data_IF_146569596810
#
_entry.id   IF_146569596810
#
_cell.length_a   1.000
_cell.length_b   1.000
_cell.length_c   1.000
_cell.angle_alpha   90.00
_cell.angle_beta   90.00
_cell.angle_gamma   90.00
#
_symmetry.space_group_name_H-M   'P 1'
#
loop_
_entity.id
_entity.type
_entity.pdbx_description
1 polymer ?
#
# COMPACT_ATOMS: atom_id res chain seq x y z
N UNK A 1 -9.36 10.31 9.13
CA UNK A 1 -8.52 9.34 9.17
C UNK A 1 -9.07 8.45 7.78
N UNK A 2 -7.89 8.14 7.08
CA UNK A 2 -8.06 7.24 5.78
C UNK A 2 -7.16 6.28 5.61
N UNK A 3 -7.37 5.58 4.83
CA UNK A 3 -6.40 4.46 4.56
C UNK A 3 -5.68 4.37 3.41
N UNK A 4 -4.65 3.86 3.19
CA UNK A 4 -3.77 3.76 2.17
C UNK A 4 -3.09 2.60 1.32
N UNK A 5 -2.91 2.58 0.06
CA UNK A 5 -1.77 1.83 -0.50
C UNK A 5 -0.78 2.53 -0.59
N UNK A 6 0.43 2.70 -0.38
CA UNK A 6 1.47 3.00 -0.97
C UNK A 6 2.47 1.97 -1.49
N UNK A 7 3.58 2.83 -2.12
CA UNK A 7 4.69 2.45 -3.15
C UNK A 7 5.79 3.11 -2.94
N UNK A 8 6.87 2.49 -2.09
CA UNK A 8 8.44 3.21 -2.64
C UNK A 8 9.35 2.81 -2.75
N UNK A 9 10.40 3.17 -3.24
CA UNK A 9 11.55 2.34 -4.21
C UNK A 9 12.73 1.98 -2.85
N UNK A 10 12.66 1.82 -1.21
CA UNK A 10 13.20 1.25 -0.39
C UNK A 10 12.41 1.16 0.90
N UNK A 11 12.26 0.01 1.24
CA UNK A 11 12.26 -0.28 2.58
C UNK A 11 12.25 0.31 4.05
N UNK A 12 13.57 0.38 3.87
CA UNK A 12 14.58 1.64 5.40
C UNK A 12 13.96 2.58 5.60
N UNK A 13 13.85 3.21 4.38
CA UNK A 13 13.24 4.81 4.22
C UNK A 13 11.55 4.73 4.58
N UNK A 14 11.01 3.38 4.16
CA UNK A 14 9.68 3.54 4.66
C UNK A 14 8.93 3.23 5.94
N UNK A 15 10.42 2.05 6.37
CA UNK A 15 9.74 1.65 7.62
C UNK A 15 10.34 3.49 8.79
N UNK A 16 11.32 3.45 8.33
CA UNK A 16 11.54 4.93 9.62
C UNK A 16 10.62 6.17 9.38
N UNK A 17 10.23 6.32 8.06
CA UNK A 17 9.38 7.48 7.82
C UNK A 17 8.08 7.18 8.82
N UNK A 18 7.71 5.79 8.31
CA UNK A 18 6.51 5.58 9.04
C UNK A 18 6.67 5.44 10.40
N UNK A 19 7.64 5.03 11.38
CA UNK A 19 7.62 4.82 12.69
C UNK A 19 8.33 6.63 13.47
N UNK A 20 8.81 7.00 12.48
CA UNK A 20 9.20 8.42 13.24
C UNK A 20 7.95 9.65 13.68
N UNK A 21 7.04 9.02 12.80
CA UNK A 21 5.15 9.53 12.48
C UNK A 21 4.34 8.72 13.20
N UNK A 22 4.58 8.08 13.83
CA UNK A 22 3.79 7.37 14.61
C UNK A 22 2.39 6.98 14.17
N UNK A 23 2.65 6.42 12.68
CA UNK A 23 1.73 6.02 11.90
C UNK A 23 1.54 3.87 12.29
N UNK A 24 0.45 3.74 12.31
CA UNK A 24 -0.26 2.00 12.23
C UNK A 24 0.20 1.90 10.51
N UNK A 25 1.36 0.84 10.23
CA UNK A 25 1.79 0.80 9.18
C UNK A 25 1.67 -1.01 9.11
N UNK A 26 1.65 -1.49 8.18
CA UNK A 26 1.80 -2.63 7.65
C UNK A 26 2.40 -3.28 6.02
N UNK A 27 3.71 -3.09 6.50
CA UNK A 27 4.75 -3.55 5.57
C UNK A 27 4.40 -4.70 4.78
N UNK A 28 4.37 -5.01 3.78
CA UNK A 28 4.11 -6.39 3.57
C UNK A 28 5.49 -6.65 2.73
N UNK A 29 6.22 -7.48 2.83
CA UNK A 29 7.52 -8.23 2.28
C UNK A 29 7.31 -8.24 0.40
N UNK A 30 7.90 -7.47 -0.46
CA UNK A 30 8.01 -8.45 -1.28
C UNK A 30 8.90 -9.26 -1.72
N UNK A 31 8.46 -10.54 -1.67
CA UNK A 31 9.12 -11.71 -1.87
C UNK A 31 9.36 -11.51 -3.46
N UNK A 32 10.76 -11.20 -3.75
CA UNK A 32 11.38 -11.20 -5.30
C UNK A 32 11.12 -12.74 -5.66
N UNK A 33 9.85 -12.46 -6.58
CA UNK A 33 9.44 -13.86 -7.37
C UNK A 33 10.76 -13.57 -8.02
N UNK A 34 11.63 -14.93 -8.24
CA UNK A 34 12.77 -15.43 -9.05
C UNK A 34 12.58 -15.30 -10.02
N UNK A 35 11.84 -15.41 -10.62
CA UNK A 35 11.27 -15.81 -12.15
C UNK A 35 10.72 -14.51 -12.69
N UNK A 36 10.72 -13.53 -11.99
CA UNK A 36 10.90 -12.33 -12.51
C UNK A 36 12.05 -11.52 -12.56
N UNK A 37 12.77 -11.67 -13.29
CA UNK A 37 13.86 -10.80 -14.02
C UNK A 37 13.45 -9.57 -14.27
N UNK A 38 13.16 -8.87 -13.03
CA UNK A 38 12.72 -7.08 -13.48
C UNK A 38 13.38 -6.36 -12.02
N UNK A 39 14.63 -6.17 -12.75
CA UNK A 39 15.27 -4.95 -11.99
C UNK A 39 14.29 -3.82 -12.05
N UNK A 40 13.15 -4.25 -11.01
CA UNK A 40 12.58 -2.95 -10.58
C UNK A 40 13.15 -2.52 -9.60
N UNK A 41 13.57 -1.43 -10.04
CA UNK A 41 14.40 -0.01 -9.01
C UNK A 41 13.58 0.63 -8.24
N UNK A 42 12.54 -0.40 -8.10
CA UNK A 42 10.98 0.20 -7.14
C UNK A 42 10.03 -1.29 -6.87
N UNK A 43 9.99 -1.27 -5.73
CA UNK A 43 9.05 -0.44 -4.64
C UNK A 43 8.35 -1.27 -3.56
N UNK A 44 8.90 -1.05 -2.63
CA UNK A 44 7.84 -2.07 -1.12
C UNK A 44 6.10 -1.57 -1.30
N UNK A 45 5.56 -2.37 -1.04
CA UNK A 45 3.84 -2.24 -1.20
C UNK A 45 3.88 -1.74 0.06
N UNK A 46 2.73 -0.75 0.69
CA UNK A 46 2.61 -1.15 1.77
C UNK A 46 1.27 -0.37 2.32
N UNK A 47 0.42 -0.97 3.40
CA UNK A 47 -0.80 -0.45 3.88
C UNK A 47 -0.12 0.39 5.02
N UNK A 48 -0.79 1.81 5.15
CA UNK A 48 -1.31 2.37 5.90
C UNK A 48 -2.37 3.53 6.65
N UNK A 49 -2.47 3.70 7.51
CA UNK A 49 -3.49 4.51 8.50
C UNK A 49 -2.98 5.87 8.78
N UNK A 50 -3.44 6.40 8.19
CA UNK A 50 -3.17 8.26 8.45
C UNK A 50 -4.27 9.34 8.31
N UNK A 51 -4.13 10.56 9.01
CA UNK A 51 -5.22 11.72 9.07
C UNK A 51 -4.44 12.73 7.71
N UNK A 52 -5.43 13.87 8.03
CA UNK A 52 -5.62 14.79 6.96
C UNK A 52 -4.14 15.09 6.55
N UNK A 53 -3.42 15.51 7.91
CA UNK A 53 -2.07 16.24 7.39
C UNK A 53 -1.25 15.33 7.53
N UNK A 54 -1.23 14.38 7.97
CA UNK A 54 -0.27 13.28 7.28
C UNK A 54 -0.17 12.55 5.95
N UNK A 55 -1.63 12.94 5.80
CA UNK A 55 -1.98 11.96 3.93
C UNK A 55 -0.94 13.19 3.15
N UNK A 56 -1.53 14.87 3.45
CA UNK A 56 -0.41 15.37 2.88
C UNK A 56 0.68 15.86 2.86
N UNK A 57 1.31 15.44 4.12
CA UNK A 57 2.81 15.18 4.05
C UNK A 57 3.48 14.37 3.29
N UNK A 58 2.59 13.17 3.09
CA UNK A 58 3.11 11.71 2.65
C UNK A 58 2.98 12.55 0.84
N UNK A 59 2.06 13.32 0.53
CA UNK A 59 2.44 13.76 -1.16
C UNK A 59 3.37 14.29 -1.88
N UNK A 60 4.09 15.01 -0.28
CA UNK A 60 5.53 15.92 -0.59
C UNK A 60 6.52 15.30 -1.07
N UNK A 61 6.55 13.57 -1.01
CA UNK A 61 7.48 12.72 -0.51
C UNK A 61 7.40 12.15 -1.92
N UNK A 62 8.41 12.38 -2.85
CA UNK A 62 8.63 12.48 -4.08
C UNK A 62 9.27 11.06 -4.20
N UNK A 63 9.88 10.09 -3.33
CA UNK A 63 9.96 8.74 -3.35
C UNK A 63 8.83 7.62 -3.22
N UNK A 64 7.48 8.37 -2.56
CA UNK A 64 6.38 7.59 -2.16
C UNK A 64 5.37 7.69 -3.25
N UNK A 65 4.74 7.05 -3.47
CA UNK A 65 4.14 7.08 -4.27
C UNK A 65 2.09 6.48 -3.69
N UNK A 66 1.26 7.47 -3.48
CA UNK A 66 -0.23 6.90 -2.91
C UNK A 66 -0.58 6.35 -4.29
N UNK A 67 -0.77 4.94 -4.38
CA UNK A 67 -1.89 4.35 -5.17
C UNK A 67 -3.02 4.17 -4.82
N UNK A 68 -4.15 4.07 -3.72
CA UNK A 68 -5.02 4.29 -3.55
C UNK A 68 -5.22 4.91 -2.52
N UNK A 69 -6.22 5.66 -1.82
CA UNK A 69 -6.39 6.27 -0.76
C UNK A 69 -8.33 6.68 -0.44
N UNK A 70 -8.62 6.23 0.83
CA UNK A 70 -9.89 6.27 1.07
C UNK A 70 -10.11 6.91 2.34
N UNK A 71 -11.57 7.49 2.56
CA UNK A 71 -11.82 7.39 4.15
C UNK A 71 -11.98 6.87 5.00
N UNK A 72 -11.28 6.74 5.85
CA UNK A 72 -11.77 5.10 6.56
C UNK A 72 -12.91 5.12 7.84
N UNK A 73 -14.04 4.51 7.42
CA UNK A 73 -15.39 4.17 7.76
C UNK A 73 -15.59 2.99 8.92
N UNK A 74 -14.45 1.93 8.80
CA UNK A 74 -14.62 1.25 9.50
C UNK A 74 -14.81 -0.13 8.62
N UNK A 75 -15.14 -1.03 9.20
CA UNK A 75 -15.80 -2.52 8.44
C UNK A 75 -16.02 -2.10 7.19
N UNK A 76 -15.04 -2.75 5.85
CA UNK A 76 -15.54 -2.43 4.95
C UNK A 76 -14.62 -1.01 3.99
N UNK A 77 -13.49 -0.49 5.00
CA UNK A 77 -13.09 0.21 3.95
C UNK A 77 -11.57 -0.57 3.35
N UNK A 78 -11.12 -1.49 3.66
CA UNK A 78 -10.83 -2.01 2.41
C UNK A 78 -11.00 -2.59 1.20
N UNK A 79 -12.43 -2.50 1.24
CA UNK A 79 -13.02 -3.44 0.03
C UNK A 79 -13.92 -2.09 -1.03
N UNK A 80 -13.37 -0.37 -0.56
CA UNK A 80 -13.64 0.65 -0.83
C UNK A 80 -12.15 0.81 -1.88
N UNK A 81 -11.26 0.71 -1.03
CA UNK A 81 -9.71 0.49 -1.06
C UNK A 81 -9.15 -0.09 -2.26
N UNK A 82 -9.70 -1.48 -2.30
CA UNK A 82 -9.14 -2.08 -3.70
C UNK A 82 -9.92 -2.18 -5.16
N UNK A 83 -11.41 -1.87 -4.23
CA UNK A 83 -11.60 -0.91 -5.60
C UNK A 83 -10.98 0.31 -6.40
N UNK A 84 -10.94 1.18 -5.77
CA UNK A 84 -10.13 2.49 -5.70
C UNK A 84 -8.99 2.12 -6.99
N UNK A 85 -8.14 1.17 -6.34
CA UNK A 85 -7.14 0.75 -6.60
C UNK A 85 -7.25 0.20 -8.28
N UNK A 86 -8.06 -1.10 -8.19
CA UNK A 86 -8.38 -1.95 -9.63
C UNK A 86 -9.10 -1.36 -10.73
N UNK A 87 -9.48 0.28 -9.84
CA UNK A 87 -10.02 1.13 -10.68
C UNK A 87 -9.38 1.89 -12.12
N UNK A 88 -8.35 2.64 -11.15
CA UNK A 88 -6.74 2.53 -11.94
C UNK A 88 -5.86 1.58 -12.47
N UNK A 89 -5.80 1.62 -13.91
CA UNK A 89 -5.17 0.78 -14.73
C UNK A 89 -3.58 0.53 -14.10
N UNK A 90 -2.83 2.06 -13.59
CA UNK A 90 -1.62 1.97 -13.26
C UNK A 90 -1.38 1.53 -12.00
N UNK A 91 -1.91 1.85 -11.28
CA UNK A 91 -1.81 1.44 -9.94
C UNK A 91 -2.32 0.16 -9.80
N UNK A 92 -3.48 -0.79 -10.47
CA UNK A 92 -3.85 -2.34 -10.83
C UNK A 92 -2.43 -2.88 -11.24
N UNK A 93 -2.13 -1.83 -12.30
CA UNK A 93 -0.42 -2.92 -12.95
C UNK A 93 0.60 -3.01 -11.72
N UNK A 94 0.76 -2.14 -11.09
CA UNK A 94 1.54 -1.96 -9.89
C UNK A 94 1.42 -3.19 -8.90
N UNK A 95 -0.25 -3.31 -8.57
CA UNK A 95 -0.30 -4.37 -7.73
C UNK A 95 0.17 -6.09 -8.00
N UNK A 96 -0.73 -5.77 -9.59
CA UNK A 96 -0.27 -7.36 -9.68
C UNK A 96 0.76 -7.66 -10.52
N UNK A 97 1.67 -7.05 -10.19
CA UNK A 97 3.66 -6.80 -10.55
C UNK A 97 3.94 -7.56 -9.40
N UNK A 98 3.16 -8.12 -7.89
CA UNK A 98 3.45 -7.58 -6.76
C UNK A 98 2.76 -8.45 -6.09
N UNK A 99 1.37 -9.09 -6.87
CA UNK A 99 0.67 -9.96 -6.36
C UNK A 99 -0.18 -10.76 -7.50
N UNK A 100 0.08 -11.92 -7.93
CA UNK A 100 -0.15 -12.60 -8.72
C UNK A 100 -1.94 -12.57 -8.86
N UNK A 101 -2.57 -12.76 -9.06
CA UNK A 101 -4.31 -12.89 -9.55
C UNK A 101 -4.76 -13.18 -8.52
N UNK A 102 -4.32 -14.86 -7.83
CA UNK A 102 -4.76 -15.69 -6.91
C UNK A 102 -4.86 -15.09 -5.66
N UNK A 103 -3.95 -13.93 -5.55
CA UNK A 103 -4.53 -13.15 -3.82
C UNK A 103 -5.26 -12.12 -4.02
N UNK A 104 -6.21 -11.74 -5.06
CA UNK A 104 -7.42 -11.51 -5.27
C UNK A 104 -8.63 -11.95 -4.44
N UNK A 105 -8.71 -13.49 -4.33
CA UNK A 105 -9.86 -14.18 -4.04
C UNK A 105 -9.72 -14.28 -2.13
N UNK A 106 -8.74 -13.90 -1.95
CA UNK A 106 -8.75 -13.97 -0.47
C UNK A 106 -8.22 -12.99 0.43
N UNK A 107 -9.14 -11.41 -0.49
CA UNK A 107 -8.65 -10.54 0.07
C UNK A 107 -7.86 -9.65 0.38
N UNK A 108 -6.52 -10.10 -0.70
CA UNK A 108 -5.67 -9.99 -0.99
C UNK A 108 -4.22 -9.78 0.94
N UNK A 109 -2.96 -9.44 0.96
CA UNK A 109 -2.17 -9.18 1.99
C UNK A 109 -2.71 -8.66 2.82
N UNK A 110 -3.29 -7.36 2.85
CA UNK A 110 -3.44 -6.48 3.52
C UNK A 110 -4.76 -7.00 4.59
N UNK A 111 -5.77 -7.85 4.12
CA UNK A 111 -7.01 -7.68 4.36
C UNK A 111 -7.41 -8.32 5.68
N UNK A 112 -6.93 -9.22 6.21
CA UNK A 112 -6.66 -9.59 7.52
C UNK A 112 -6.06 -8.63 8.58
N UNK A 113 -5.31 -7.72 8.36
CA UNK A 113 -4.68 -6.70 9.25
C UNK A 113 -5.46 -5.33 9.40
N UNK A 114 -7.05 -5.15 7.71
CA UNK A 114 -7.56 -3.92 8.05
C UNK A 114 -8.81 -4.33 8.47
N UNK A 115 -8.76 -5.55 9.38
CA UNK A 115 -9.81 -5.86 9.91
C UNK A 115 -9.57 -5.56 11.50
N UNK A 116 -8.67 -5.54 11.96
CA UNK A 116 -8.15 -5.77 13.10
C UNK A 116 -7.28 -4.14 14.00
N UNK A 117 -7.08 -2.89 12.96
CA UNK A 117 -6.52 -1.90 13.32
C UNK A 117 -7.71 -0.89 13.51
#
# INVERSE_FOLDING_TARGET
MFDLIVCASHRDWLETAFAQRGLTHLLVPLERDPLLEVESEHGWMGYLRADTAEVESLRDIGLLEILAIVPFTGAGTADALYHQLFADAYARQRYERLYPPSMREGGGPWFGAMRGA
#
